data_IF_571181817508
#
_entry.id   IF_571181817508
#
_cell.length_a   1.000
_cell.length_b   1.000
_cell.length_c   1.000
_cell.angle_alpha   90.00
_cell.angle_beta   90.00
_cell.angle_gamma   90.00
#
_symmetry.space_group_name_H-M   'P 1'
#
loop_
_entity.id
_entity.type
_entity.pdbx_description
1 polymer ?
#
# COMPACT_ATOMS: atom_id res chain seq x y z
N UNK A 1 -18.77 23.16 -1.03
CA UNK A 1 -17.72 22.11 -2.53
C UNK A 1 -16.97 21.15 -1.84
N UNK A 2 -16.82 19.71 -2.49
CA UNK A 2 -16.36 19.23 -2.15
C UNK A 2 -14.71 19.08 -2.97
N UNK A 3 -13.91 19.22 -1.94
CA UNK A 3 -12.08 19.00 -2.95
C UNK A 3 -12.27 17.83 -2.77
N UNK A 4 -12.23 17.54 -4.24
CA UNK A 4 -11.76 16.34 -4.52
C UNK A 4 -10.33 15.41 -4.44
N UNK A 5 -10.63 14.62 -3.66
CA UNK A 5 -9.11 13.72 -3.54
C UNK A 5 -8.74 13.49 -4.72
N UNK A 6 -6.91 13.89 -5.32
CA UNK A 6 -6.44 12.93 -6.52
C UNK A 6 -6.10 12.31 -6.26
N UNK A 7 -5.68 11.13 -7.21
CA UNK A 7 -4.48 9.86 -6.68
C UNK A 7 -4.02 9.70 -8.24
N UNK A 8 -2.77 9.62 -7.57
CA UNK A 8 -2.05 9.76 -8.84
C UNK A 8 -0.79 8.81 -8.09
N UNK A 9 -0.40 8.26 -9.37
CA UNK A 9 0.97 7.73 -9.95
C UNK A 9 1.99 8.54 -9.53
N UNK A 10 2.98 8.22 -8.59
CA UNK A 10 4.52 8.92 -8.68
C UNK A 10 5.79 7.67 -8.34
N UNK A 11 6.52 8.37 -8.64
CA UNK A 11 7.97 7.56 -8.38
C UNK A 11 7.85 7.06 -6.89
N UNK A 12 8.62 6.08 -6.14
CA UNK A 12 9.07 5.79 -4.71
C UNK A 12 9.46 6.90 -4.11
N UNK A 13 10.63 7.44 -4.67
CA UNK A 13 11.44 9.14 -4.24
C UNK A 13 10.67 9.88 -3.77
N UNK A 14 8.95 9.69 -4.14
CA UNK A 14 8.42 10.75 -4.00
C UNK A 14 7.91 10.92 -2.12
N UNK A 15 7.31 9.50 -2.13
CA UNK A 15 7.07 9.11 -0.70
C UNK A 15 8.17 9.54 0.04
N UNK A 16 9.40 8.85 -0.48
CA UNK A 16 9.66 8.40 0.92
C UNK A 16 11.16 9.40 1.09
N UNK A 17 11.06 10.56 0.94
CA UNK A 17 11.98 11.53 0.48
C UNK A 17 11.04 13.06 0.71
N UNK A 18 10.17 13.10 0.07
CA UNK A 18 9.49 14.53 0.20
C UNK A 18 7.90 14.32 1.23
N UNK A 19 7.78 13.03 1.92
CA UNK A 19 6.46 12.59 2.45
C UNK A 19 6.62 12.08 3.85
N UNK A 20 7.81 12.07 4.54
CA UNK A 20 8.76 11.89 5.76
C UNK A 20 7.75 12.00 7.04
N UNK A 21 7.04 12.40 7.26
CA UNK A 21 6.17 12.79 8.12
C UNK A 21 5.19 11.62 8.06
N UNK A 22 4.38 11.52 6.73
CA UNK A 22 3.73 10.97 7.04
C UNK A 22 3.83 9.81 6.89
N UNK A 23 5.40 9.49 6.43
CA UNK A 23 5.67 7.88 6.77
C UNK A 23 5.70 7.65 7.97
N UNK A 24 6.21 8.49 8.66
CA UNK A 24 6.31 8.21 9.89
C UNK A 24 4.89 7.94 11.49
N UNK A 25 4.14 8.95 10.71
CA UNK A 25 2.65 8.44 10.96
C UNK A 25 1.89 6.83 10.91
N UNK A 26 2.72 6.83 9.61
CA UNK A 26 1.85 4.96 8.78
C UNK A 26 3.25 4.14 9.86
N UNK A 27 4.24 4.56 10.29
CA UNK A 27 5.16 3.49 10.84
C UNK A 27 4.41 3.15 12.63
N UNK A 28 4.77 4.42 13.25
CA UNK A 28 3.59 4.63 14.71
C UNK A 28 2.73 3.81 14.90
N UNK A 29 1.70 4.15 13.76
CA UNK A 29 0.64 3.45 14.08
C UNK A 29 0.34 1.87 13.41
N UNK A 30 1.41 1.41 12.34
CA UNK A 30 1.23 0.12 12.03
C UNK A 30 2.21 -0.81 12.70
N UNK A 31 3.01 -0.90 13.79
CA UNK A 31 4.17 -1.77 13.53
C UNK A 31 3.79 -3.22 15.13
N UNK A 32 3.87 -3.82 15.35
CA UNK A 32 4.17 -4.68 16.16
C UNK A 32 4.96 -5.51 17.01
N UNK A 33 6.01 -5.43 16.14
CA UNK A 33 6.52 -6.63 16.46
C UNK A 33 8.26 -5.92 16.28
N UNK A 34 8.51 -4.99 15.33
CA UNK A 34 9.63 -3.98 15.58
C UNK A 34 9.66 -2.66 16.11
N UNK A 35 10.40 -2.49 16.79
CA UNK A 35 10.47 -1.46 17.34
C UNK A 35 11.20 0.17 17.00
N UNK A 36 11.63 -0.09 15.92
CA UNK A 36 12.33 0.42 14.96
C UNK A 36 12.70 0.40 13.18
N UNK A 37 12.10 1.62 12.65
CA UNK A 37 11.99 1.14 11.21
C UNK A 37 13.28 1.82 10.78
N UNK A 38 14.07 1.09 9.76
CA UNK A 38 15.23 1.92 9.01
C UNK A 38 14.88 1.09 7.57
N UNK A 39 14.55 2.26 6.66
CA UNK A 39 13.86 1.79 5.24
C UNK A 39 15.37 2.11 5.08
N UNK A 40 15.25 0.77 4.03
CA UNK A 40 16.02 0.73 3.29
C UNK A 40 15.72 1.26 1.70
N UNK A 41 16.14 2.95 1.21
CA UNK A 41 15.82 3.42 0.21
C UNK A 41 16.03 2.93 -0.85
N UNK A 42 17.17 2.24 -1.16
CA UNK A 42 18.01 1.29 -2.49
C UNK A 42 17.37 0.46 -2.83
N UNK A 43 16.96 -0.51 -2.06
CA UNK A 43 16.07 -1.23 -2.07
C UNK A 43 15.08 -1.43 -2.76
N UNK A 44 14.07 -0.18 -2.69
CA UNK A 44 12.89 0.60 -2.96
C UNK A 44 13.50 0.58 -4.44
N UNK A 45 14.31 1.43 -4.48
CA UNK A 45 14.42 1.97 -5.85
C UNK A 45 14.69 1.19 -6.87
N UNK A 46 15.42 0.04 -6.21
CA UNK A 46 16.03 -1.28 -7.54
C UNK A 46 14.93 -2.15 -7.85
N UNK A 47 13.93 -2.26 -6.96
CA UNK A 47 12.56 -2.79 -7.28
C UNK A 47 11.72 -2.06 -8.19
N UNK A 48 11.40 -0.72 -8.11
CA UNK A 48 10.65 0.22 -9.38
C UNK A 48 11.63 0.50 -10.29
N UNK A 49 12.94 -0.12 -10.36
CA UNK A 49 13.79 0.65 -11.23
C UNK A 49 13.67 -1.22 -12.06
N UNK A 50 13.38 -1.97 -11.62
CA UNK A 50 13.02 -3.28 -12.27
C UNK A 50 11.25 -3.08 -12.75
N UNK A 51 10.90 -2.39 -12.32
CA UNK A 51 9.34 -2.33 -12.65
C UNK A 51 8.56 -3.95 -12.09
N UNK A 52 9.64 -4.20 -11.04
CA UNK A 52 8.20 -4.73 -9.54
C UNK A 52 7.31 -3.88 -8.40
N UNK A 53 7.75 -2.45 -8.88
CA UNK A 53 7.05 -1.83 -7.06
C UNK A 53 6.24 -0.64 -8.12
N UNK A 54 5.13 -0.44 -7.78
CA UNK A 54 3.76 0.81 -7.80
C UNK A 54 3.96 1.36 -6.48
N UNK A 55 3.21 2.93 -6.78
CA UNK A 55 3.47 4.02 -5.60
C UNK A 55 2.51 4.92 -6.24
N UNK A 56 1.21 5.08 -5.50
CA UNK A 56 0.07 6.16 -5.72
C UNK A 56 -0.02 6.60 -4.05
N UNK A 57 -0.43 7.98 -4.71
CA UNK A 57 -0.36 8.89 -3.62
C UNK A 57 -1.99 9.46 -3.52
N UNK A 58 -2.59 10.05 -2.53
CA UNK A 58 -3.76 10.81 -2.79
C UNK A 58 -3.49 11.98 -2.46
N UNK A 59 -3.77 13.28 -3.55
CA UNK A 59 -3.08 15.16 -2.80
C UNK A 59 -4.38 15.58 -2.60
N UNK A 60 -4.42 16.20 -1.60
CA UNK A 60 -5.60 17.04 -1.35
C UNK A 60 -5.17 18.14 -0.98
N UNK A 61 -5.34 19.35 -1.85
CA UNK A 61 -4.84 20.64 -1.48
C UNK A 61 -3.41 20.62 -1.89
N UNK A 62 -2.45 20.22 -2.92
CA UNK A 62 -1.60 20.34 -2.97
C UNK A 62 -0.57 19.37 -1.94
N UNK A 63 -0.83 19.02 -0.70
CA UNK A 63 -0.43 18.16 -0.33
C UNK A 63 -0.88 16.19 -0.05
N UNK A 64 0.20 15.74 0.25
CA UNK A 64 0.15 14.37 0.07
C UNK A 64 -0.69 13.67 1.23
N UNK A 65 -2.02 13.27 1.29
CA UNK A 65 -2.67 12.75 2.37
C UNK A 65 -2.57 11.38 2.57
N UNK A 66 -2.32 10.26 1.57
CA UNK A 66 -2.25 8.98 1.82
C UNK A 66 -1.57 8.54 0.52
N UNK A 67 -0.84 7.43 0.76
CA UNK A 67 -0.42 6.34 -0.25
C UNK A 67 -0.95 4.67 -0.20
N UNK A 68 -0.26 4.21 -0.93
CA UNK A 68 -0.34 2.87 -1.30
C UNK A 68 0.97 2.38 -2.15
N UNK A 69 1.57 1.21 -1.99
CA UNK A 69 2.50 0.59 -2.47
C UNK A 69 2.40 -1.04 -2.53
N UNK A 70 2.74 -1.29 -4.17
CA UNK A 70 2.35 -2.84 -3.95
C UNK A 70 3.36 -2.94 -4.55
N UNK A 71 4.12 -4.44 -4.96
CA UNK A 71 4.82 -5.84 -5.54
C UNK A 71 4.03 -6.17 -6.31
N UNK A 72 4.81 -5.95 -7.35
CA UNK A 72 4.39 -7.39 -8.38
C UNK A 72 5.93 -8.36 -8.92
N UNK A 73 5.54 -9.65 -8.43
CA UNK A 73 6.63 -10.57 -8.47
C UNK A 73 5.89 -12.13 -9.58
N UNK A 74 6.27 -12.73 -10.16
CA UNK A 74 6.62 -13.97 -10.51
C UNK A 74 6.33 -14.69 -9.32
N UNK A 75 5.11 -15.54 -9.43
CA UNK A 75 5.16 -16.82 -8.00
C UNK A 75 5.45 -17.99 -9.29
N UNK A 76 6.78 -18.32 -8.18
CA UNK A 76 7.23 -19.65 -9.07
C UNK A 76 6.40 -21.05 -9.12
N UNK A 77 5.81 -20.94 -8.14
CA UNK A 77 4.63 -22.16 -8.13
C UNK A 77 3.68 -22.41 -9.56
N UNK A 78 3.14 -21.36 -9.56
CA UNK A 78 2.18 -20.85 -11.19
C UNK A 78 2.56 -20.42 -11.61
N UNK A 79 3.68 -19.89 -12.01
CA UNK A 79 4.46 -19.59 -13.05
C UNK A 79 3.47 -17.73 -13.63
N UNK A 80 2.67 -17.59 -12.77
CA UNK A 80 2.23 -16.05 -13.12
C UNK A 80 2.66 -14.75 -12.16
N UNK A 81 2.08 -13.87 -12.55
CA UNK A 81 2.51 -12.71 -11.76
C UNK A 81 1.18 -12.52 -10.87
N UNK A 82 1.96 -11.97 -9.50
CA UNK A 82 0.78 -12.09 -8.43
C UNK A 82 1.58 -10.68 -7.87
N UNK A 83 0.63 -10.15 -7.51
CA UNK A 83 1.00 -8.47 -6.03
C UNK A 83 0.34 -8.44 -5.28
N UNK A 84 1.28 -7.40 -4.14
CA UNK A 84 1.26 -7.52 -2.44
C UNK A 84 1.34 -6.61 -2.25
N UNK A 85 -0.19 -5.81 -1.68
CA UNK A 85 0.18 -4.61 -0.91
C UNK A 85 1.24 -4.76 -0.25
N UNK A 86 2.24 -3.54 -0.03
CA UNK A 86 3.42 -3.53 1.24
C UNK A 86 2.64 -2.95 1.83
N UNK A 87 2.38 -1.29 1.76
CA UNK A 87 1.57 -0.80 2.33
C UNK A 87 0.93 0.44 2.03
N UNK A 88 -0.57 0.72 2.99
CA UNK A 88 -1.52 1.80 2.41
C UNK A 88 -1.59 2.19 3.97
N UNK A 89 -1.78 3.51 3.79
CA UNK A 89 -1.63 4.72 4.63
C UNK A 89 -2.72 5.82 4.33
N UNK A 90 -3.48 6.51 5.06
CA UNK A 90 -4.59 7.63 5.16
C UNK A 90 -4.05 8.03 6.18
N UNK A 91 -3.96 9.36 5.84
CA UNK A 91 -3.79 11.02 7.41
C UNK A 91 -5.15 10.79 7.92
N UNK A 92 -5.22 10.79 9.49
CA UNK A 92 -6.31 10.49 9.86
C UNK A 92 -7.35 11.43 9.61
N UNK A 93 -7.32 12.89 9.11
CA UNK A 93 -8.14 14.02 8.99
C UNK A 93 -9.11 13.44 7.91
N UNK A 94 -8.21 12.53 6.85
CA UNK A 94 -8.53 12.24 5.75
C UNK A 94 -9.39 10.76 5.38
N UNK A 95 -9.40 10.15 6.52
CA UNK A 95 -10.27 9.32 6.41
C UNK A 95 -11.69 8.93 6.18
N UNK A 96 -12.29 9.76 5.22
CA UNK A 96 -13.13 9.41 4.85
C UNK A 96 -14.12 8.19 3.94
N UNK A 97 -15.17 8.39 4.31
CA UNK A 97 -15.71 7.00 3.03
C UNK A 97 -15.34 6.64 1.81
N UNK A 98 -14.37 5.57 1.98
CA UNK A 98 -14.07 5.71 0.16
C UNK A 98 -12.79 5.87 -0.10
N UNK A 99 -12.18 6.73 0.95
CA UNK A 99 -10.76 7.32 0.57
C UNK A 99 -10.02 5.79 0.45
N UNK A 100 -9.42 5.14 1.50
CA UNK A 100 -8.70 3.28 1.08
C UNK A 100 -9.36 3.13 -0.45
N UNK A 101 -10.72 3.02 -0.09
CA UNK A 101 -11.41 1.73 -1.52
C UNK A 101 -10.54 2.37 -2.72
N UNK A 102 -10.66 3.93 -2.69
CA UNK A 102 -9.91 4.73 -3.71
C UNK A 102 -8.75 4.39 -4.43
N UNK A 103 -7.69 4.43 -3.43
CA UNK A 103 -6.64 3.92 -3.67
C UNK A 103 -6.18 2.62 -3.73
N UNK A 104 -7.57 1.32 -3.33
CA UNK A 104 -7.54 0.21 -3.69
C UNK A 104 -7.14 -0.26 -5.10
N UNK A 105 -8.93 0.67 -5.14
CA UNK A 105 -9.47 0.40 -6.81
C UNK A 105 -8.45 0.61 -8.02
N UNK A 106 -7.35 2.13 -7.66
CA UNK A 106 -6.87 2.00 -8.69
C UNK A 106 -5.87 1.41 -8.39
N UNK A 107 -5.02 0.97 -7.59
CA UNK A 107 -3.83 -0.20 -7.59
C UNK A 107 -4.37 -1.34 -7.60
N UNK A 108 -5.45 -1.93 -7.91
CA UNK A 108 -6.04 -3.20 -9.01
C UNK A 108 -5.89 -2.93 -10.53
N UNK A 109 -6.24 -2.16 -10.89
CA UNK A 109 -6.62 -1.40 -12.14
C UNK A 109 -4.66 -1.41 -12.53
N UNK A 110 -3.52 -0.87 -11.57
CA UNK A 110 -2.48 -0.70 -12.25
C UNK A 110 -1.21 -2.09 -12.41
N UNK A 111 -2.13 -2.90 -11.58
CA UNK A 111 -1.43 -4.33 -10.92
C UNK A 111 -1.83 -5.38 -12.68
N UNK A 112 -2.94 -4.87 -12.46
CA UNK A 112 -3.94 -5.86 -13.45
C UNK A 112 -3.37 -5.51 -14.62
N UNK A 113 -3.41 -4.17 -15.22
CA UNK A 113 -2.60 -4.22 -16.42
C UNK A 113 -1.15 -4.44 -16.32
N UNK A 114 -0.38 -5.00 -15.56
CA UNK A 114 0.45 -5.46 -15.51
C UNK A 114 0.86 -6.99 -16.03
N UNK A 115 -0.12 -7.28 -15.82
CA UNK A 115 -0.74 -8.78 -15.74
C UNK A 115 -0.79 -9.96 -14.59
N UNK A 116 -0.90 -8.90 -13.73
CA UNK A 116 -1.04 -9.67 -12.40
C UNK A 116 -2.22 -10.35 -12.03
N UNK A 117 -2.47 -11.83 -11.76
CA UNK A 117 -3.38 -12.49 -11.49
C UNK A 117 -4.02 -12.83 -10.05
N UNK A 118 -3.39 -11.57 -8.79
CA UNK A 118 -4.00 -11.73 -7.46
C UNK A 118 -3.42 -10.62 -7.16
N UNK A 119 -4.16 -10.05 -6.63
CA UNK A 119 -3.83 -9.09 -5.50
C UNK A 119 -3.76 -9.42 -4.02
N UNK A 120 -2.87 -9.72 -3.01
CA UNK A 120 -2.96 -9.58 -2.00
C UNK A 120 -2.89 -8.37 -1.17
N UNK A 121 -3.03 -8.59 0.17
CA UNK A 121 -2.89 -7.26 1.06
C UNK A 121 -2.85 -8.04 3.01
N UNK A 122 -2.64 -7.49 3.75
CA UNK A 122 -2.15 -8.02 4.84
C UNK A 122 -3.07 -6.68 6.04
N UNK A 123 -3.86 -7.07 6.62
CA UNK A 123 -4.90 -6.55 7.49
C UNK A 123 -4.28 -6.91 9.36
N UNK A 124 -4.74 -6.05 10.24
CA UNK A 124 -4.06 -6.36 11.44
C UNK A 124 -5.35 -7.61 12.04
N UNK A 125 -5.01 -7.70 13.09
CA UNK A 125 -5.54 -9.16 13.60
C UNK A 125 -6.73 -7.88 14.11
N UNK A 126 -7.76 -8.70 14.13
CA UNK A 126 -9.11 -7.80 14.87
C UNK A 126 -9.28 -6.04 14.57
N UNK A 127 -8.91 -6.20 13.60
CA UNK A 127 -9.17 -4.41 12.81
C UNK A 127 -10.31 -4.56 11.82
N UNK A 128 -10.56 -2.94 11.96
CA UNK A 128 -12.50 -2.75 11.31
C UNK A 128 -11.77 -2.89 9.65
N UNK A 129 -10.46 -2.46 9.31
CA UNK A 129 -10.08 -2.93 7.76
C UNK A 129 -10.25 -4.53 7.96
N UNK A 130 -10.49 -5.54 8.70
CA UNK A 130 -10.77 -6.75 8.26
C UNK A 130 -12.14 -6.98 7.55
N UNK A 131 -12.90 -6.25 8.17
CA UNK A 131 -14.22 -6.28 7.62
C UNK A 131 -14.48 -5.48 6.42
N UNK A 132 -13.56 -4.41 6.69
CA UNK A 132 -13.76 -3.48 5.38
C UNK A 132 -13.10 -4.32 4.07
N UNK A 133 -12.31 -4.80 4.30
CA UNK A 133 -11.58 -5.72 2.80
C UNK A 133 -13.06 -6.31 2.17
N UNK A 134 -13.51 -7.28 3.58
CA UNK A 134 -14.64 -8.02 2.86
C UNK A 134 -15.36 -7.26 2.07
N UNK A 135 -15.82 -6.35 2.30
CA UNK A 135 -16.71 -5.40 1.32
C UNK A 135 -16.40 -5.13 -0.10
N UNK A 136 -15.18 -5.13 -0.24
CA UNK A 136 -14.16 -4.60 -1.43
C UNK A 136 -14.13 -6.33 -2.25
N UNK A 137 -14.91 -7.32 -1.59
CA UNK A 137 -14.53 -8.53 -2.56
C UNK A 137 -13.29 -9.23 -1.86
N UNK A 138 -12.38 -8.64 -1.00
CA UNK A 138 -11.30 -9.80 -0.40
C UNK A 138 -11.41 -10.70 0.69
N UNK A 139 -11.36 -11.89 0.03
CA UNK A 139 -11.32 -12.92 0.89
C UNK A 139 -10.21 -13.54 1.42
N UNK A 140 -10.31 -13.80 3.05
CA UNK A 140 -9.48 -14.19 4.14
C UNK A 140 -8.69 -15.61 3.38
N UNK A 141 -7.40 -15.86 3.00
CA UNK A 141 -6.66 -16.76 2.18
C UNK A 141 -5.87 -17.35 2.93
N UNK A 142 -5.08 -16.56 4.06
CA UNK A 142 -3.69 -17.03 4.68
C UNK A 142 -3.95 -16.18 5.84
N UNK A 143 -2.73 -17.01 7.08
CA UNK A 143 -3.04 -16.42 8.19
C UNK A 143 -1.23 -16.25 8.50
N UNK A 144 -0.55 -15.58 8.75
CA UNK A 144 0.71 -14.89 9.29
C UNK A 144 0.92 -14.97 10.10
N UNK A 145 2.17 -15.44 10.54
CA UNK A 145 2.66 -15.92 12.04
C UNK A 145 4.20 -15.41 11.56
N UNK A 146 4.69 -14.77 12.88
CA UNK A 146 6.01 -14.42 13.26
C UNK A 146 6.89 -14.39 14.31
N UNK A 147 8.36 -14.40 14.27
CA UNK A 147 8.97 -14.72 15.13
C UNK A 147 9.93 -13.80 15.48
N UNK A 148 9.89 -13.09 16.40
CA UNK A 148 11.47 -12.03 16.19
C UNK A 148 12.88 -13.50 16.62
N UNK A 149 13.50 -12.92 15.91
CA UNK A 149 14.97 -13.84 16.11
C UNK A 149 16.16 -12.78 16.48
#
# INVERSE_FOLDING_TARGET
MYKSNLIVRVPIQELLENNKELLKKYFIEGHNLVTSYNINKEAYYNMERANLLDTLVIINEAKVVGFIVATTTINPNYGDLQSTIMAIFVDKPHRKYGTAKGLINKMETVVKAKGSKLLTISSPLNSHFNTYLSTLGYKHINNFYGKVL
#
